data_IF_003791557805
#
_entry.id   IF_003791557805
#
_cell.length_a   1.000
_cell.length_b   1.000
_cell.length_c   1.000
_cell.angle_alpha   90.00
_cell.angle_beta   90.00
_cell.angle_gamma   90.00
#
_symmetry.space_group_name_H-M   'P 1'
#
loop_
_entity.id
_entity.type
_entity.pdbx_description
1 polymer ?
#
# COMPACT_ATOMS: atom_id res chain seq x y z
N UNK A 1 36.47 29.53 39.19
CA UNK A 1 37.30 28.36 38.41
C UNK A 1 36.81 27.37 38.47
N UNK A 2 35.92 27.08 38.11
CA UNK A 2 35.11 25.36 37.66
C UNK A 2 35.84 24.54 36.71
N UNK A 3 36.75 23.66 36.98
CA UNK A 3 37.50 22.89 36.35
C UNK A 3 36.66 21.76 35.34
N UNK A 4 36.40 21.83 34.60
CA UNK A 4 35.77 20.89 33.64
C UNK A 4 36.13 19.45 33.72
N UNK A 5 35.59 18.13 34.96
CA UNK A 5 35.57 17.19 34.76
C UNK A 5 36.12 16.52 34.17
N UNK A 6 37.65 16.25 34.25
CA UNK A 6 38.38 14.98 32.95
C UNK A 6 37.85 13.24 32.65
N UNK A 7 37.13 13.38 32.60
CA UNK A 7 36.21 12.09 32.64
C UNK A 7 35.61 11.78 31.19
N UNK A 8 35.61 12.66 30.28
CA UNK A 8 34.99 12.39 28.38
C UNK A 8 36.19 12.27 27.74
N UNK A 9 37.18 11.75 28.62
CA UNK A 9 38.15 10.86 27.38
C UNK A 9 38.48 9.70 27.24
N UNK A 10 37.86 8.63 28.28
CA UNK A 10 37.62 7.18 27.98
C UNK A 10 36.90 6.21 27.31
N UNK A 11 36.01 6.44 26.37
CA UNK A 11 35.40 5.82 26.43
C UNK A 11 34.33 5.83 24.87
N UNK A 12 33.96 5.22 24.12
CA UNK A 12 32.82 4.89 23.21
C UNK A 12 33.76 5.18 21.64
N UNK A 13 34.84 4.26 21.14
CA UNK A 13 35.19 4.19 19.78
C UNK A 13 33.45 4.52 19.14
N UNK A 14 33.75 4.64 18.08
CA UNK A 14 32.43 4.57 17.06
C UNK A 14 31.93 3.00 17.27
N UNK A 15 32.38 1.78 16.78
CA UNK A 15 31.98 0.85 17.03
C UNK A 15 31.26 0.34 18.45
N UNK A 16 32.10 1.18 19.56
CA UNK A 16 31.43 0.28 21.12
C UNK A 16 30.01 1.49 20.98
N UNK A 17 29.79 2.72 20.42
CA UNK A 17 28.61 3.59 20.29
C UNK A 17 27.53 2.84 19.68
N UNK A 18 27.92 2.53 18.98
CA UNK A 18 26.77 0.89 18.17
C UNK A 18 26.12 0.29 18.74
N UNK A 19 27.57 -0.25 18.98
CA UNK A 19 26.81 -2.07 19.89
C UNK A 19 26.22 -1.17 21.24
N UNK A 20 26.94 -0.10 21.73
CA UNK A 20 25.61 0.47 23.18
C UNK A 20 24.34 1.05 22.53
N UNK A 21 23.99 1.31 21.73
CA UNK A 21 22.44 1.81 20.95
C UNK A 21 21.90 1.03 20.26
N UNK A 22 22.47 -0.48 19.96
CA UNK A 22 21.90 -1.53 20.08
C UNK A 22 21.69 -2.11 20.71
N UNK A 23 22.41 -2.18 21.94
CA UNK A 23 21.80 -2.84 23.22
C UNK A 23 20.56 -2.04 24.18
N UNK A 24 20.57 -0.64 23.74
CA UNK A 24 19.19 0.17 24.43
C UNK A 24 17.74 -0.11 23.19
N UNK A 25 18.38 -0.66 22.01
CA UNK A 25 17.36 -0.75 20.82
C UNK A 25 16.38 -1.97 21.42
N UNK A 26 17.38 -3.03 21.75
CA UNK A 26 17.11 -4.00 22.02
C UNK A 26 16.49 -4.58 23.40
N UNK A 27 16.81 -3.86 24.32
CA UNK A 27 16.14 -3.87 25.96
C UNK A 27 15.21 -3.44 25.98
N UNK A 28 14.71 -2.00 25.16
CA UNK A 28 13.61 -1.02 25.07
C UNK A 28 12.44 -1.32 24.05
N UNK A 29 12.89 -2.74 23.02
CA UNK A 29 11.97 -3.26 22.48
C UNK A 29 11.38 -4.28 23.30
N UNK A 30 12.44 -5.27 24.37
CA UNK A 30 11.66 -6.06 25.06
C UNK A 30 11.01 -5.52 25.89
N UNK A 31 11.09 -4.59 26.03
CA UNK A 31 10.24 -3.55 27.34
C UNK A 31 8.90 -3.28 26.90
N UNK A 32 8.72 -3.25 26.01
CA UNK A 32 7.51 -2.26 25.08
C UNK A 32 6.30 -2.91 23.87
N UNK A 33 7.50 -4.42 23.78
CA UNK A 33 7.09 -5.28 22.48
C UNK A 33 6.96 -4.57 21.43
N UNK A 34 7.37 -3.42 21.23
CA UNK A 34 7.52 -2.29 20.05
C UNK A 34 9.34 -2.76 19.30
N UNK A 35 9.18 -2.99 18.18
CA UNK A 35 10.85 -2.81 17.61
C UNK A 35 11.63 -1.23 17.29
N UNK A 36 10.44 -0.31 17.43
CA UNK A 36 10.43 1.12 17.17
C UNK A 36 10.67 1.87 17.87
N UNK A 37 11.63 2.46 18.13
CA UNK A 37 11.84 3.42 19.82
C UNK A 37 12.13 4.64 19.42
N UNK A 38 11.70 5.99 19.91
CA UNK A 38 11.24 7.12 19.66
C UNK A 38 13.11 7.53 20.12
N UNK A 39 14.13 8.69 18.60
CA UNK A 39 15.49 8.74 19.01
C UNK A 39 15.29 9.94 20.25
N UNK A 40 14.23 10.61 21.07
CA UNK A 40 14.71 10.92 22.23
C UNK A 40 14.34 10.00 23.04
N UNK A 41 13.87 9.06 23.64
CA UNK A 41 13.50 7.99 24.66
C UNK A 41 15.07 7.10 24.26
N UNK A 42 15.91 7.42 22.85
CA UNK A 42 16.74 6.60 23.05
C UNK A 42 18.08 7.62 23.52
N UNK A 43 18.07 8.82 23.45
CA UNK A 43 18.75 9.39 23.67
C UNK A 43 18.69 9.93 25.01
N UNK A 44 17.46 9.75 25.85
CA UNK A 44 17.27 10.20 27.28
C UNK A 44 18.23 8.65 27.58
N UNK A 45 17.81 7.54 27.68
CA UNK A 45 18.28 6.54 28.12
C UNK A 45 19.96 6.34 27.99
N UNK A 46 20.17 7.00 27.07
CA UNK A 46 22.18 7.00 27.06
C UNK A 46 22.69 8.11 27.96
N UNK A 47 21.80 9.37 27.87
CA UNK A 47 22.34 9.97 29.45
C UNK A 47 22.32 9.84 30.19
N UNK A 48 21.08 9.34 30.80
CA UNK A 48 21.05 8.17 32.11
C UNK A 48 21.80 7.35 32.65
N UNK A 49 22.83 7.07 31.09
CA UNK A 49 23.73 5.95 31.92
C UNK A 49 25.12 6.52 31.51
N UNK A 50 25.59 7.25 30.54
CA UNK A 50 27.06 8.02 30.23
C UNK A 50 26.72 9.41 30.99
N UNK A 51 25.69 9.86 31.12
CA UNK A 51 26.07 11.67 31.20
C UNK A 51 26.32 12.32 30.60
N UNK A 52 26.59 11.95 29.11
CA UNK A 52 27.06 12.74 27.81
C UNK A 52 25.87 12.41 26.46
N UNK A 53 25.79 13.56 25.68
CA UNK A 53 24.87 13.19 25.19
C UNK A 53 25.25 12.41 23.41
N UNK A 54 24.57 11.53 22.83
CA UNK A 54 25.00 10.55 21.77
C UNK A 54 25.50 11.29 20.64
N UNK A 55 25.10 12.37 20.87
CA UNK A 55 25.27 13.56 19.56
C UNK A 55 26.47 13.97 19.62
N UNK A 56 26.66 14.35 20.75
CA UNK A 56 27.99 15.25 21.09
C UNK A 56 29.24 13.69 20.51
N UNK A 57 28.65 13.05 21.97
CA UNK A 57 29.70 11.62 20.85
C UNK A 57 30.52 11.15 19.54
N UNK A 58 28.90 11.25 18.58
CA UNK A 58 28.98 10.97 17.46
C UNK A 58 30.02 12.30 16.99
N UNK A 59 29.47 13.82 17.18
CA UNK A 59 30.60 14.70 16.66
C UNK A 59 32.25 14.60 17.40
N UNK A 60 32.13 14.25 18.38
CA UNK A 60 33.68 14.23 18.21
C UNK A 60 34.60 12.96 17.65
N UNK A 61 33.40 11.97 17.38
CA UNK A 61 33.95 10.98 16.71
C UNK A 61 34.05 11.14 14.86
N UNK A 62 33.85 12.75 14.58
CA UNK A 62 33.79 13.04 13.01
C UNK A 62 32.87 12.67 12.27
N UNK A 63 31.58 12.59 13.20
CA UNK A 63 30.17 12.39 12.27
C UNK A 63 29.73 14.33 12.32
N UNK A 64 30.02 14.66 11.25
CA UNK A 64 29.28 15.96 10.54
C UNK A 64 27.98 16.32 11.12
N UNK A 65 27.22 15.06 10.07
CA UNK A 65 25.77 15.13 9.95
C UNK A 65 24.76 14.61 11.64
N UNK A 66 25.79 14.24 12.06
CA UNK A 66 25.13 14.40 13.66
C UNK A 66 24.79 12.75 14.05
N UNK A 67 23.64 12.65 15.24
CA UNK A 67 23.31 11.01 15.55
C UNK A 67 22.41 10.31 13.88
N UNK A 68 21.61 10.92 13.62
CA UNK A 68 20.91 11.03 12.32
C UNK A 68 21.66 10.33 11.01
N UNK A 69 22.43 10.67 10.71
CA UNK A 69 23.69 10.75 9.68
C UNK A 69 24.56 9.17 10.57
N UNK A 70 25.20 9.58 11.60
CA UNK A 70 25.85 8.23 12.26
C UNK A 70 25.11 7.37 11.71
N UNK A 71 23.40 7.36 12.27
CA UNK A 71 23.04 5.53 12.51
C UNK A 71 22.52 5.62 10.86
N UNK A 72 22.21 6.06 9.97
CA UNK A 72 21.97 6.30 8.47
C UNK A 72 23.14 5.40 8.42
N UNK A 73 24.65 5.80 8.45
CA UNK A 73 25.84 5.59 7.32
C UNK A 73 25.81 3.92 8.46
N UNK A 74 25.57 3.71 9.64
CA UNK A 74 26.12 2.16 9.82
C UNK A 74 25.44 1.29 9.32
N UNK A 75 24.28 1.45 8.47
CA UNK A 75 23.58 0.05 7.77
C UNK A 75 23.12 -1.17 8.88
N UNK A 76 23.22 -0.77 10.47
CA UNK A 76 22.30 -1.44 11.53
C UNK A 76 21.20 -1.18 11.55
N UNK A 77 20.67 -0.14 11.66
CA UNK A 77 19.26 0.67 11.96
C UNK A 77 18.29 1.36 10.47
N UNK A 78 17.79 0.47 10.69
CA UNK A 78 16.44 1.39 10.21
C UNK A 78 15.76 2.85 11.34
N UNK A 79 15.53 3.79 9.70
CA UNK A 79 15.13 4.54 10.68
C UNK A 79 13.40 5.38 9.75
N UNK A 80 13.02 5.34 10.50
CA UNK A 80 11.33 5.93 10.44
C UNK A 80 11.24 7.22 10.55
N UNK A 81 11.42 8.50 9.59
CA UNK A 81 11.09 10.17 9.78
C UNK A 81 9.29 10.24 9.64
N UNK A 82 9.74 11.36 10.76
CA UNK A 82 8.14 11.79 11.20
C UNK A 82 8.20 13.23 10.21
N UNK A 83 7.12 13.77 10.39
CA UNK A 83 6.79 15.17 9.96
C UNK A 83 7.84 16.32 10.36
N UNK A 84 8.00 15.73 11.59
CA UNK A 84 9.51 16.54 12.71
C UNK A 84 10.64 16.43 12.35
N UNK A 85 11.30 17.04 11.52
CA UNK A 85 12.89 16.70 11.71
C UNK A 85 13.56 15.91 12.76
N UNK A 86 13.07 16.69 13.88
CA UNK A 86 14.02 16.21 15.02
C UNK A 86 13.28 14.55 15.78
N UNK A 87 11.55 14.11 15.40
CA UNK A 87 11.58 13.29 15.83
C UNK A 87 11.34 11.93 14.58
N UNK A 88 12.00 11.24 14.90
CA UNK A 88 12.24 9.95 13.94
C UNK A 88 12.63 8.71 15.07
N UNK A 89 12.13 7.46 14.92
CA UNK A 89 11.93 6.47 15.43
C UNK A 89 13.21 5.52 14.63
N UNK A 90 13.64 4.47 15.43
CA UNK A 90 14.91 3.82 15.39
C UNK A 90 14.34 2.28 15.64
N UNK A 91 15.10 1.25 15.13
CA UNK A 91 14.58 0.33 15.02
C UNK A 91 16.42 -0.46 14.22
N UNK A 92 16.30 -1.83 15.10
CA UNK A 92 17.71 -2.50 14.28
C UNK A 92 17.24 -3.08 12.85
N UNK A 93 17.34 -3.21 11.74
CA UNK A 93 17.66 -3.73 10.77
C UNK A 93 16.92 -4.74 10.71
N UNK A 94 17.63 -6.20 11.27
CA UNK A 94 17.55 -7.28 11.92
C UNK A 94 16.33 -7.75 13.07
N UNK A 95 15.61 -6.34 13.56
CA UNK A 95 14.29 -6.86 14.56
C UNK A 95 13.09 -7.84 13.92
N UNK A 96 13.62 -8.70 14.61
CA UNK A 96 11.99 -10.02 14.67
C UNK A 96 11.49 -9.48 15.36
N UNK A 97 9.98 -8.74 14.92
CA UNK A 97 8.67 -8.81 16.14
C UNK A 97 8.24 -9.64 16.57
N UNK A 98 8.60 -9.80 17.82
CA UNK A 98 8.49 -11.70 18.63
C UNK A 98 7.15 -11.81 18.14
N UNK A 99 5.52 -11.33 17.68
CA UNK A 99 4.84 -11.65 17.64
C UNK A 99 4.25 -12.22 16.40
N UNK A 100 5.53 -12.12 15.29
CA UNK A 100 5.73 -12.95 14.29
C UNK A 100 5.76 -14.12 13.89
N UNK A 101 6.81 -14.58 15.29
CA UNK A 101 7.74 -16.05 15.47
C UNK A 101 6.85 -17.26 15.16
N UNK A 102 5.24 -17.20 15.14
CA UNK A 102 4.73 -18.26 15.17
C UNK A 102 3.41 -18.72 13.64
N UNK A 103 4.27 -18.24 12.56
CA UNK A 103 3.54 -19.27 11.35
C UNK A 103 4.71 -20.00 10.29
N UNK A 104 4.60 -21.55 10.74
CA UNK A 104 5.11 -22.35 9.83
C UNK A 104 5.59 -22.13 8.50
N UNK A 105 6.90 -22.01 7.97
CA UNK A 105 6.97 -21.89 6.30
C UNK A 105 6.28 -20.89 5.69
N UNK A 106 6.62 -19.69 6.26
CA UNK A 106 5.60 -18.26 5.52
C UNK A 106 5.59 -18.76 3.84
N UNK A 107 4.30 -19.10 3.74
CA UNK A 107 3.84 -19.26 2.25
C UNK A 107 3.58 -17.68 1.60
N UNK A 108 4.56 -17.35 1.49
CA UNK A 108 4.62 -15.27 1.48
C UNK A 108 3.44 -15.16 0.55
N UNK A 109 2.15 -14.94 0.98
CA UNK A 109 1.21 -14.90 -0.11
C UNK A 109 0.76 -13.24 -0.14
N UNK A 110 1.26 -13.03 -1.50
CA UNK A 110 1.44 -11.45 -2.00
C UNK A 110 -0.16 -11.32 -2.59
N UNK A 111 -0.91 -10.16 -2.14
CA UNK A 111 -1.60 -9.92 -2.45
C UNK A 111 -1.85 -8.27 -3.99
N UNK A 112 -1.19 -8.98 -5.24
CA UNK A 112 -1.23 -7.30 -5.97
C UNK A 112 -2.73 -6.72 -5.91
N UNK A 113 -2.49 -6.12 -5.79
CA UNK A 113 -3.80 -5.25 -5.83
C UNK A 113 -4.27 -4.32 -7.13
N UNK A 114 -3.41 -4.31 -7.71
CA UNK A 114 -3.32 -3.72 -8.96
C UNK A 114 -2.60 -4.27 -10.35
N UNK A 115 -2.83 -5.15 -10.39
CA UNK A 115 -2.05 -6.13 -11.80
C UNK A 115 -1.62 -5.62 -12.79
N UNK A 116 -2.70 -4.90 -12.78
CA UNK A 116 -2.13 -3.97 -14.45
C UNK A 116 -0.79 -2.93 -14.38
N UNK A 117 -0.38 -2.27 -12.89
CA UNK A 117 0.48 -1.94 -12.60
C UNK A 117 2.14 -2.66 -12.55
N UNK A 118 1.87 -3.52 -12.59
CA UNK A 118 2.86 -5.02 -12.19
C UNK A 118 3.38 -5.03 -13.64
N UNK A 119 4.85 -4.50 -13.71
CA UNK A 119 5.78 -4.91 -15.01
C UNK A 119 5.56 -6.83 -14.96
N UNK A 120 4.98 -7.02 -16.47
CA UNK A 120 4.86 -8.40 -16.58
C UNK A 120 6.26 -9.64 -16.57
N UNK A 121 7.64 -8.94 -15.79
CA UNK A 121 8.56 -9.74 -15.62
C UNK A 121 8.42 -10.40 -14.07
N UNK A 122 8.34 -9.25 -13.38
CA UNK A 122 7.82 -9.41 -11.99
C UNK A 122 6.68 -11.01 -11.98
N UNK A 123 5.72 -10.95 -12.98
CA UNK A 123 4.47 -12.13 -13.50
C UNK A 123 5.18 -13.27 -13.66
N UNK A 124 6.36 -12.93 -14.41
CA UNK A 124 7.37 -14.29 -14.63
C UNK A 124 8.03 -15.16 -13.44
N UNK A 125 8.33 -13.94 -12.80
CA UNK A 125 9.54 -14.50 -11.91
C UNK A 125 8.47 -15.23 -10.71
N UNK A 126 7.67 -14.72 -10.58
CA UNK A 126 6.44 -15.13 -9.27
C UNK A 126 6.07 -16.68 -9.42
N UNK A 127 5.84 -16.67 -10.95
CA UNK A 127 5.27 -17.63 -11.73
C UNK A 127 6.15 -19.01 -11.57
N UNK A 128 7.68 -18.84 -11.57
CA UNK A 128 8.90 -19.24 -12.03
C UNK A 128 9.32 -19.94 -10.38
N UNK A 129 8.57 -19.47 -9.41
CA UNK A 129 9.31 -19.36 -8.11
C UNK A 129 8.01 -20.72 -7.30
N UNK A 130 6.57 -20.75 -7.78
CA UNK A 130 5.75 -22.09 -7.64
C UNK A 130 4.39 -21.47 -7.08
N UNK A 131 4.67 -20.03 -7.37
CA UNK A 131 3.29 -19.20 -6.88
C UNK A 131 2.03 -19.18 -7.58
N UNK A 132 1.02 -19.47 -6.82
CA UNK A 132 -0.27 -20.25 -7.62
C UNK A 132 -0.89 -18.55 -7.46
N UNK A 133 -2.05 -18.39 -8.66
CA UNK A 133 -3.00 -17.15 -8.59
C UNK A 133 -3.71 -17.66 -8.01
N UNK A 134 -4.15 -17.41 -6.56
CA UNK A 134 -5.41 -17.46 -6.10
C UNK A 134 -6.33 -16.30 -6.89
N UNK A 135 -7.40 -16.88 -7.35
CA UNK A 135 -8.64 -15.67 -8.19
C UNK A 135 -9.54 -15.65 -6.57
N UNK A 136 -9.27 -14.26 -5.90
CA UNK A 136 -10.49 -14.28 -5.35
C UNK A 136 -12.24 -13.84 -6.24
N UNK A 137 -12.70 -14.93 -6.69
CA UNK A 137 -13.88 -14.79 -7.05
C UNK A 137 -14.51 -15.83 -6.45
N UNK A 138 -14.79 -15.24 -5.01
CA UNK A 138 -16.36 -16.01 -4.03
C UNK A 138 -17.40 -15.32 -3.90
N UNK A 139 -18.15 -15.03 -4.77
CA UNK A 139 -19.81 -14.67 -4.50
C UNK A 139 -20.43 -14.50 -3.50
N UNK A 140 -21.12 -13.53 -4.10
CA UNK A 140 -22.70 -12.91 -2.86
C UNK A 140 -23.36 -12.75 -3.84
N UNK A 141 -23.89 -14.06 -3.81
CA UNK A 141 -25.42 -14.45 -4.09
C UNK A 141 -26.32 -13.26 -4.01
N UNK A 142 -26.49 -12.57 -4.94
CA UNK A 142 -27.87 -11.32 -5.25
C UNK A 142 -28.45 -12.15 -6.52
N UNK A 143 -29.82 -12.30 -6.32
CA UNK A 143 -30.88 -13.24 -6.90
C UNK A 143 -30.44 -12.97 -8.23
N UNK A 144 -30.23 -14.08 -9.21
CA UNK A 144 -30.11 -13.72 -10.82
C UNK A 144 -31.88 -13.87 -11.18
N UNK A 145 -32.10 -12.75 -11.65
CA UNK A 145 -33.29 -12.44 -12.52
C UNK A 145 -33.16 -12.29 -13.41
N UNK A 146 -33.52 -13.21 -14.74
CA UNK A 146 -32.92 -13.46 -16.15
C UNK A 146 -32.80 -11.90 -16.56
N UNK A 147 -31.23 -11.80 -16.88
CA UNK A 147 -30.96 -11.11 -18.34
C UNK A 147 -30.80 -11.42 -19.50
N UNK A 148 -31.15 -10.80 -20.41
CA UNK A 148 -31.19 -11.33 -21.79
C UNK A 148 -29.77 -10.90 -22.29
N UNK A 149 -28.43 -11.24 -21.66
CA UNK A 149 -27.12 -10.70 -21.93
C UNK A 149 -26.55 -11.33 -22.94
N UNK A 150 -26.13 -10.64 -23.77
CA UNK A 150 -25.14 -11.83 -24.98
C UNK A 150 -24.18 -12.10 -24.30
N UNK A 151 -24.05 -14.05 -24.67
CA UNK A 151 -22.84 -14.75 -23.70
C UNK A 151 -21.63 -14.18 -24.44
N UNK A 152 -21.30 -13.80 -25.00
CA UNK A 152 -19.66 -13.41 -25.96
C UNK A 152 -20.27 -11.72 -26.32
N UNK A 153 -19.30 -11.26 -26.37
CA UNK A 153 -19.36 -9.65 -26.33
C UNK A 153 -18.35 -9.60 -27.99
N UNK A 154 -19.01 -9.61 -28.97
CA UNK A 154 -18.09 -9.60 -30.24
C UNK A 154 -17.31 -8.12 -31.34
N UNK A 155 -18.77 -7.30 -31.07
CA UNK A 155 -18.72 -6.19 -31.59
C UNK A 155 -19.23 -5.18 -30.53
N UNK A 156 -19.00 -4.06 -31.35
CA UNK A 156 -19.26 -2.53 -30.41
C UNK A 156 -20.64 -2.69 -30.36
N UNK A 157 -21.46 -2.87 -31.00
CA UNK A 157 -22.94 -2.72 -30.52
C UNK A 157 -23.26 -3.68 -29.23
N UNK A 158 -22.74 -5.03 -29.20
CA UNK A 158 -23.25 -5.94 -28.28
C UNK A 158 -22.68 -5.80 -26.96
N UNK A 159 -21.46 -4.62 -26.84
CA UNK A 159 -20.64 -4.19 -25.77
C UNK A 159 -21.98 -3.43 -25.02
N UNK A 160 -22.53 -2.09 -26.21
CA UNK A 160 -23.15 -1.19 -25.52
C UNK A 160 -24.76 -1.63 -25.44
N UNK A 161 -24.90 -2.69 -26.00
CA UNK A 161 -26.17 -3.59 -24.92
C UNK A 161 -25.89 -4.14 -24.25
N UNK A 162 -25.03 -4.85 -23.69
CA UNK A 162 -24.83 -5.65 -22.25
C UNK A 162 -24.39 -4.30 -21.49
N UNK A 163 -23.71 -3.17 -21.92
CA UNK A 163 -23.69 -1.99 -21.08
C UNK A 163 -24.77 -1.70 -20.67
N UNK A 164 -26.06 -1.28 -21.34
CA UNK A 164 -27.56 -0.68 -21.34
C UNK A 164 -28.12 -1.34 -20.63
N UNK A 165 -28.22 -3.14 -20.61
CA UNK A 165 -29.28 -4.20 -19.85
C UNK A 165 -28.44 -3.79 -18.45
N UNK A 166 -26.98 -4.16 -18.28
CA UNK A 166 -26.71 -3.87 -16.79
C UNK A 166 -27.00 -2.19 -15.95
N UNK A 167 -26.74 -1.38 -16.88
CA UNK A 167 -27.83 -0.45 -16.03
C UNK A 167 -29.18 -0.39 -15.72
N UNK A 168 -30.23 -0.77 -16.63
CA UNK A 168 -31.18 -0.55 -16.76
C UNK A 168 -31.19 -1.96 -15.63
N UNK A 169 -30.74 -3.07 -15.63
CA UNK A 169 -30.83 -4.14 -13.99
C UNK A 169 -30.70 -3.39 -13.30
N UNK A 170 -29.68 -2.31 -13.05
CA UNK A 170 -29.13 -1.44 -11.62
C UNK A 170 -30.28 -0.53 -11.10
N UNK A 171 -30.71 0.00 -12.31
CA UNK A 171 -31.57 1.63 -12.31
C UNK A 171 -33.47 0.95 -11.74
N UNK A 172 -33.65 -0.41 -12.40
CA UNK A 172 -34.59 -0.41 -11.98
C UNK A 172 -35.29 -0.74 -10.34
N UNK A 173 -34.35 -1.16 -9.74
CA UNK A 173 -34.72 -1.80 -8.31
C UNK A 173 -34.17 -0.80 -7.59
N UNK A 174 -33.74 0.82 -7.78
CA UNK A 174 -32.97 1.65 -6.77
C UNK A 174 -33.81 2.73 -6.71
N UNK A 175 -33.86 3.55 -5.64
CA UNK A 175 -34.48 4.88 -5.94
C UNK A 175 -33.64 6.10 -6.30
N UNK A 176 -32.77 5.62 -6.26
CA UNK A 176 -31.32 6.10 -7.22
C UNK A 176 -30.91 5.91 -8.20
N UNK A 177 -31.91 6.69 -9.22
CA UNK A 177 -31.97 6.51 -10.70
C UNK A 177 -30.85 6.74 -11.31
N UNK A 178 -29.54 6.45 -10.28
CA UNK A 178 -28.37 6.66 -11.37
C UNK A 178 -26.99 5.38 -10.92
N UNK A 179 -26.34 5.46 -11.66
CA UNK A 179 -25.40 4.17 -11.72
C UNK A 179 -24.08 4.48 -11.62
N UNK A 180 -23.19 4.45 -10.71
CA UNK A 180 -21.51 4.58 -10.78
C UNK A 180 -21.34 3.83 -11.83
N UNK A 181 -19.89 4.50 -12.22
CA UNK A 181 -19.12 3.78 -12.91
C UNK A 181 -18.25 2.11 -12.47
N UNK A 182 -17.81 2.70 -11.56
CA UNK A 182 -17.51 1.70 -10.30
C UNK A 182 -18.39 0.44 -10.04
N UNK A 183 -19.71 0.84 -9.99
CA UNK A 183 -20.88 -0.33 -9.92
C UNK A 183 -20.95 -0.89 -11.10
N UNK A 184 -20.87 0.07 -12.49
CA UNK A 184 -21.08 -0.70 -13.12
C UNK A 184 -20.07 -1.82 -13.70
N UNK A 185 -18.99 -1.20 -13.84
CA UNK A 185 -17.67 -2.01 -13.96
C UNK A 185 -17.53 -3.36 -12.68
N UNK A 186 -18.05 -3.36 -11.69
CA UNK A 186 -17.98 -4.41 -11.44
C UNK A 186 -19.26 -5.46 -11.60
N UNK A 187 -20.61 -5.28 -11.72
CA UNK A 187 -21.43 -5.98 -12.45
C UNK A 187 -20.92 -6.87 -13.73
N UNK A 188 -20.64 -5.80 -14.63
CA UNK A 188 -19.78 -6.14 -15.83
C UNK A 188 -19.04 -7.58 -15.28
N UNK A 189 -17.99 -7.26 -14.70
CA UNK A 189 -17.28 -8.19 -14.46
C UNK A 189 -17.49 -9.65 -13.98
N UNK A 190 -18.68 -9.22 -13.08
CA UNK A 190 -19.71 -10.24 -12.00
C UNK A 190 -20.29 -11.14 -13.74
N UNK A 191 -20.29 -10.54 -14.27
CA UNK A 191 -21.24 -11.53 -15.41
C UNK A 191 -20.32 -11.61 -16.68
N UNK A 192 -19.17 -10.86 -16.99
CA UNK A 192 -18.33 -11.38 -18.28
C UNK A 192 -17.17 -11.96 -18.04
N UNK A 193 -16.35 -12.18 -16.34
CA UNK A 193 -15.53 -12.67 -15.94
C UNK A 193 -14.39 -11.92 -16.47
N UNK A 194 -14.58 -10.41 -17.17
CA UNK A 194 -13.20 -9.57 -17.77
C UNK A 194 -13.73 -8.08 -17.08
N UNK A 195 -13.02 -6.99 -16.90
CA UNK A 195 -12.88 -5.93 -16.81
C UNK A 195 -13.68 -5.43 -18.12
N UNK A 196 -14.89 -4.24 -18.11
CA UNK A 196 -14.81 -3.59 -19.45
C UNK A 196 -13.48 -3.01 -20.20
N UNK A 197 -12.80 -2.72 -19.85
CA UNK A 197 -11.16 -2.45 -20.74
C UNK A 197 -10.50 -3.17 -21.30
N UNK A 198 -10.86 -4.43 -21.07
CA UNK A 198 -10.29 -6.06 -22.03
C UNK A 198 -11.38 -5.84 -23.41
N UNK A 199 -12.77 -5.87 -22.89
CA UNK A 199 -13.63 -5.85 -24.50
C UNK A 199 -13.31 -4.76 -25.28
N UNK A 200 -13.14 -3.63 -24.18
CA UNK A 200 -12.72 -2.19 -25.31
C UNK A 200 -11.73 -2.51 -25.54
N UNK A 201 -10.87 -2.78 -25.49
CA UNK A 201 -9.37 -3.19 -26.29
C UNK A 201 -9.56 -3.37 -27.52
N UNK A 202 -10.06 -4.60 -27.39
CA UNK A 202 -10.33 -5.56 -28.20
C UNK A 202 -11.59 -5.11 -29.25
N UNK A 203 -12.61 -4.26 -29.00
CA UNK A 203 -13.63 -4.04 -30.08
C UNK A 203 -13.40 -2.46 -30.35
N UNK A 204 -13.39 -1.36 -29.37
CA UNK A 204 -13.31 -0.16 -29.63
C UNK A 204 -12.05 0.35 -29.21
N UNK A 205 -10.71 0.14 -29.56
CA UNK A 205 -9.38 0.87 -29.35
C UNK A 205 -9.23 2.14 -29.64
N UNK A 206 -9.02 2.70 -27.99
CA UNK A 206 -8.79 4.20 -28.31
C UNK A 206 -9.77 4.87 -27.69
N UNK A 207 -11.31 4.17 -27.53
CA UNK A 207 -12.16 5.27 -26.81
C UNK A 207 -12.23 4.82 -25.68
N UNK A 208 -12.80 6.15 -24.65
CA UNK A 208 -13.00 6.11 -23.33
C UNK A 208 -13.97 5.50 -23.24
N UNK A 209 -14.09 4.75 -21.69
CA UNK A 209 -15.39 4.28 -21.46
C UNK A 209 -16.64 5.35 -21.03
N UNK A 210 -16.77 6.50 -20.78
CA UNK A 210 -17.02 8.09 -20.36
C UNK A 210 -18.17 7.89 -22.51
N UNK A 211 -17.01 8.14 -23.30
CA UNK A 211 -16.93 8.66 -24.31
C UNK A 211 -18.08 7.66 -25.39
N UNK A 212 -17.59 6.13 -25.01
CA UNK A 212 -18.80 5.17 -25.21
C UNK A 212 -20.04 5.30 -24.36
N UNK A 213 -19.87 5.82 -23.22
CA UNK A 213 -21.35 5.55 -22.37
C UNK A 213 -22.35 6.73 -23.22
N UNK A 214 -21.47 8.01 -23.68
CA UNK A 214 -22.54 8.59 -24.42
C UNK A 214 -22.72 8.76 -25.25
N UNK A 215 -22.01 7.71 -26.69
CA UNK A 215 -22.66 7.15 -27.56
C UNK A 215 -23.88 6.34 -27.67
N UNK A 216 -24.59 5.67 -26.75
CA UNK A 216 -25.48 4.96 -26.36
C UNK A 216 -26.73 5.94 -26.14
N UNK A 217 -27.37 6.26 -27.35
CA UNK A 217 -29.00 6.93 -27.06
C UNK A 217 -29.88 7.20 -25.95
N UNK A 218 -30.26 5.72 -25.44
CA UNK A 218 -30.99 5.60 -24.24
C UNK A 218 -30.21 5.97 -23.09
N UNK A 219 -28.87 5.98 -23.12
CA UNK A 219 -28.11 6.37 -21.52
C UNK A 219 -27.76 8.06 -21.76
N UNK A 220 -27.92 8.44 -20.19
CA UNK A 220 -27.59 9.89 -19.98
C UNK A 220 -26.09 9.85 -18.80
N UNK A 221 -25.10 10.76 -19.18
CA UNK A 221 -23.76 9.93 -18.67
C UNK A 221 -23.58 11.71 -18.37
N UNK A 222 -23.91 12.09 -16.80
CA UNK A 222 -22.65 13.36 -16.10
C UNK A 222 -22.22 13.00 -14.82
N UNK A 223 -21.31 13.95 -14.94
CA UNK A 223 -20.23 14.45 -13.54
C UNK A 223 -20.98 14.83 -12.47
N UNK A 224 -21.22 14.42 -11.47
CA UNK A 224 -21.80 15.12 -10.15
C UNK A 224 -20.50 14.95 -9.53
N UNK A 225 -20.06 16.21 -8.23
CA UNK A 225 -19.01 15.83 -7.65
C UNK A 225 -17.81 15.66 -8.36
N UNK A 226 -17.27 14.37 -8.36
CA UNK A 226 -16.02 13.76 -8.83
C UNK A 226 -16.24 12.70 -9.39
N UNK A 227 -17.20 11.57 -9.66
CA UNK A 227 -17.70 10.83 -9.89
C UNK A 227 -18.49 11.05 -11.27
N UNK A 228 -18.13 9.89 -11.81
CA UNK A 228 -18.86 10.00 -13.03
C UNK A 228 -20.53 8.70 -13.27
N UNK A 229 -21.83 9.36 -13.68
CA UNK A 229 -22.61 8.72 -13.22
C UNK A 229 -23.84 8.57 -14.55
N UNK A 230 -24.24 7.37 -14.52
CA UNK A 230 -25.01 7.22 -15.70
C UNK A 230 -26.84 6.83 -15.41
N UNK A 231 -27.55 7.29 -15.90
CA UNK A 231 -28.96 6.91 -15.85
C UNK A 231 -29.74 6.44 -17.13
N UNK A 232 -30.58 5.85 -16.91
CA UNK A 232 -31.40 5.63 -17.94
C UNK A 232 -32.23 6.54 -18.30
N UNK A 233 -32.29 7.23 -19.52
CA UNK A 233 -33.47 8.17 -20.07
C UNK A 233 -34.48 8.02 -20.37
N UNK A 234 -35.25 8.50 -19.33
CA UNK A 234 -36.64 8.61 -19.60
C UNK A 234 -37.27 9.21 -21.38
N UNK A 235 -37.53 8.24 -21.63
CA UNK A 235 -38.32 8.40 -23.32
C UNK A 235 -39.78 9.09 -22.65
#
# INVERSE_FOLDING_TARGET
MDEPNQNSSSFLSLQQLLEELENFIVLESQRNGSPWIRVIRLTELFYEKYEVSPEEVAKVQGCSDGLRGFLRSSRRFSIYDTQVPQEFYVALLQAIVPDLQQSQAILIQYRIKRPWKVDGRLLTMLKAEGAEENVPCHAQKISEHQLNLVPEIESANDLEIALAEIIRSLTANNPKKFVTIAVLSKKFCDYYKQPIRVSMRSICPGIKLIELLQSVPSLHVQKVDNDWQVSVKRV
#
